data_IF_885088582601
#
_entry.id   IF_885088582601
#
_cell.length_a   1.000
_cell.length_b   1.000
_cell.length_c   1.000
_cell.angle_alpha   90.00
_cell.angle_beta   90.00
_cell.angle_gamma   90.00
#
_symmetry.space_group_name_H-M   'P 1'
#
loop_
_entity.id
_entity.type
_entity.pdbx_description
1 polymer ?
#
# COMPACT_ATOMS: atom_id res chain seq x y z
N UNK A 1 31.70 9.51 19.33
CA UNK A 1 30.86 8.91 17.70
C UNK A 1 30.15 10.62 17.64
N UNK A 2 30.26 11.12 16.42
CA UNK A 2 29.58 12.25 15.97
C UNK A 2 28.23 12.82 15.97
N UNK A 3 27.53 13.88 16.24
CA UNK A 3 25.79 13.51 16.26
C UNK A 3 25.10 13.53 15.00
N UNK A 4 25.98 13.69 13.63
CA UNK A 4 25.15 13.75 12.55
C UNK A 4 24.89 11.90 11.76
N UNK A 5 25.93 11.13 12.57
CA UNK A 5 25.78 9.73 12.07
C UNK A 5 24.85 9.22 12.84
N UNK A 6 24.46 9.67 14.22
CA UNK A 6 23.81 8.60 14.99
C UNK A 6 21.72 8.88 14.60
N UNK A 7 21.82 10.12 13.56
CA UNK A 7 20.59 11.03 12.80
C UNK A 7 20.51 9.78 11.77
N UNK A 8 21.48 9.67 11.02
CA UNK A 8 21.85 8.81 9.80
C UNK A 8 21.21 7.24 9.94
N UNK A 9 21.30 6.85 11.21
CA UNK A 9 21.25 5.66 11.51
C UNK A 9 19.83 5.66 12.05
N UNK A 10 19.08 6.05 12.67
CA UNK A 10 17.76 5.96 13.39
C UNK A 10 17.21 6.32 11.93
N UNK A 11 17.05 7.90 11.12
CA UNK A 11 16.11 7.36 9.69
C UNK A 11 16.38 6.67 8.53
N UNK A 12 17.71 6.13 9.00
CA UNK A 12 17.69 4.80 8.21
C UNK A 12 16.91 3.56 8.59
N UNK A 13 16.99 3.12 9.67
CA UNK A 13 15.78 2.63 10.55
C UNK A 13 14.56 2.36 10.45
N UNK A 14 14.17 3.83 10.67
CA UNK A 14 12.67 4.10 10.00
C UNK A 14 12.60 3.37 8.42
N UNK A 15 13.27 4.43 7.45
CA UNK A 15 13.18 3.56 6.74
C UNK A 15 13.00 2.34 6.04
N UNK A 16 13.64 1.67 6.65
CA UNK A 16 13.83 0.23 6.61
C UNK A 16 12.38 -0.77 6.87
N UNK A 17 12.08 -0.67 7.96
CA UNK A 17 11.11 -0.45 9.11
C UNK A 17 9.96 -0.51 8.30
N UNK A 18 9.44 0.93 7.89
CA UNK A 18 8.57 1.42 6.87
C UNK A 18 8.19 0.86 5.64
N UNK A 19 9.28 0.74 4.85
CA UNK A 19 9.65 0.12 3.39
C UNK A 19 9.34 -0.98 3.83
N UNK A 20 9.38 -2.20 4.61
CA UNK A 20 8.94 -3.37 5.07
C UNK A 20 7.38 -3.14 4.89
N UNK A 21 7.24 -2.97 6.16
CA UNK A 21 5.67 -2.61 6.34
C UNK A 21 4.69 -2.25 5.10
N UNK A 22 5.38 -1.58 4.05
CA UNK A 22 4.84 -1.11 2.85
C UNK A 22 4.70 -2.06 1.83
N UNK A 23 5.80 -2.82 1.56
CA UNK A 23 6.01 -3.81 0.94
C UNK A 23 4.97 -5.01 1.39
N UNK A 24 4.51 -5.29 2.39
CA UNK A 24 3.38 -6.38 2.82
C UNK A 24 2.14 -5.96 2.63
N UNK A 25 1.84 -4.30 2.78
CA UNK A 25 0.46 -3.66 2.56
C UNK A 25 0.11 -3.58 0.76
N UNK A 26 1.32 -3.12 -0.24
CA UNK A 26 1.20 -3.05 -1.78
C UNK A 26 0.88 -4.89 -1.51
N UNK A 27 1.52 -6.07 -1.41
CA UNK A 27 1.04 -7.35 -1.80
C UNK A 27 -0.86 -7.58 -1.56
N UNK A 28 -0.59 -7.34 -0.36
CA UNK A 28 -1.83 -7.51 0.09
C UNK A 28 -3.35 -6.73 -0.88
N UNK A 29 -2.85 -5.37 -1.22
CA UNK A 29 -3.55 -5.17 -2.18
C UNK A 29 -3.56 -5.49 -3.41
N UNK A 30 -2.20 -5.92 -4.11
CA UNK A 30 -2.38 -6.77 -5.10
C UNK A 30 -3.12 -7.81 -5.45
N UNK A 31 -3.05 -9.01 -4.43
CA UNK A 31 -3.57 -9.87 -3.95
C UNK A 31 -5.10 -9.90 -4.22
N UNK A 32 -5.93 -8.52 -3.66
CA UNK A 32 -7.03 -8.52 -3.61
C UNK A 32 -7.93 -7.95 -4.63
N UNK A 33 -6.48 -7.26 -5.67
CA UNK A 33 -7.23 -6.50 -6.87
C UNK A 33 -6.83 -7.48 -7.89
N UNK A 34 -6.20 -8.71 -7.61
CA UNK A 34 -5.83 -10.11 -8.73
C UNK A 34 -7.33 -10.92 -8.28
N UNK A 35 -7.84 -11.09 -7.13
CA UNK A 35 -9.11 -12.19 -6.90
C UNK A 35 -10.10 -11.29 -6.96
N UNK A 36 -10.69 -10.13 -6.86
CA UNK A 36 -11.59 -8.78 -7.32
C UNK A 36 -11.00 -8.04 -8.28
N UNK A 37 -11.78 -8.55 -9.44
CA UNK A 37 -11.37 -7.68 -10.23
C UNK A 37 -12.24 -6.15 -10.65
N UNK A 38 -13.54 -6.20 -9.79
CA UNK A 38 -13.87 -4.74 -9.54
C UNK A 38 -13.13 -3.86 -8.74
N UNK A 39 -12.16 -3.93 -8.15
CA UNK A 39 -10.76 -3.37 -7.44
C UNK A 39 -9.46 -3.28 -8.31
N UNK A 40 -10.12 -3.45 -9.32
CA UNK A 40 -8.96 -3.27 -10.31
C UNK A 40 -9.60 -2.37 -11.30
N UNK A 41 -8.48 -1.86 -12.37
CA UNK A 41 -8.74 -0.65 -13.10
C UNK A 41 -9.29 -1.54 -14.70
N UNK A 42 -8.86 -2.87 -14.52
CA UNK A 42 -9.02 -3.87 -15.51
C UNK A 42 -10.38 -4.36 -15.45
N UNK A 43 -11.18 -4.52 -14.46
CA UNK A 43 -12.58 -4.55 -14.26
C UNK A 43 -13.61 -3.55 -14.02
N UNK A 44 -12.93 -2.13 -14.68
CA UNK A 44 -13.92 -1.18 -14.47
C UNK A 44 -13.53 -0.22 -12.95
N UNK A 45 -13.78 1.05 -13.46
CA UNK A 45 -13.96 2.02 -12.07
C UNK A 45 -15.10 1.89 -10.89
N UNK A 46 -14.63 1.90 -9.86
CA UNK A 46 -15.78 1.23 -8.96
C UNK A 46 -17.03 3.51 -8.94
N UNK A 47 -17.94 3.18 -10.06
CA UNK A 47 -18.55 4.68 -10.42
C UNK A 47 -19.98 4.67 -8.80
N UNK A 48 -19.57 4.46 -7.49
CA UNK A 48 -20.45 4.98 -6.41
C UNK A 48 -19.92 5.63 -5.76
N UNK A 49 -20.42 6.21 -5.21
CA UNK A 49 -20.22 7.15 -3.90
C UNK A 49 -18.91 6.45 -2.56
N UNK A 50 -18.18 7.58 -2.31
CA UNK A 50 -17.17 6.83 -1.03
C UNK A 50 -17.40 5.63 -0.15
N UNK A 51 -18.53 5.87 0.52
CA UNK A 51 -19.13 5.30 1.54
C UNK A 51 -19.75 3.86 1.14
N UNK A 52 -20.06 3.57 -0.48
CA UNK A 52 -20.19 2.37 -0.93
C UNK A 52 -19.30 1.62 -1.62
N UNK A 53 -17.84 2.50 -2.17
CA UNK A 53 -16.42 2.28 -2.40
C UNK A 53 -16.04 1.33 -0.94
N UNK A 54 -16.30 2.29 0.24
CA UNK A 54 -15.76 1.84 1.15
C UNK A 54 -16.18 -0.07 2.00
N UNK A 55 -17.94 0.28 1.54
CA UNK A 55 -18.29 -1.32 1.82
C UNK A 55 -17.83 -2.16 0.97
N UNK A 56 -17.75 -2.04 -0.85
CA UNK A 56 -17.02 -2.81 -1.60
C UNK A 56 -15.49 -3.41 -1.43
N UNK A 57 -15.06 -2.77 -0.40
CA UNK A 57 -13.33 -2.93 -0.59
C UNK A 57 -13.87 -3.89 0.91
N UNK A 58 -14.60 -3.43 1.96
CA UNK A 58 -14.40 -3.94 3.08
C UNK A 58 -15.30 -5.74 2.77
N UNK A 59 -16.35 -5.84 1.91
CA UNK A 59 -16.64 -7.17 1.79
C UNK A 59 -15.51 -7.87 0.69
N UNK A 60 -15.11 -7.31 0.04
CA UNK A 60 -13.82 -7.93 -0.51
C UNK A 60 -12.78 -8.77 0.57
N UNK A 61 -12.74 -7.57 1.33
CA UNK A 61 -11.79 -8.37 2.55
C UNK A 61 -11.84 -9.51 3.19
N UNK A 62 -13.42 -9.48 3.60
CA UNK A 62 -13.98 -10.55 4.36
C UNK A 62 -13.97 -11.78 3.38
N UNK A 63 -14.43 -11.47 2.22
CA UNK A 63 -14.37 -12.86 1.18
C UNK A 63 -12.96 -13.46 1.18
N UNK A 64 -12.02 -12.55 0.87
CA UNK A 64 -10.35 -12.78 0.50
C UNK A 64 -10.25 -13.54 1.90
N UNK A 65 -10.24 -13.26 2.94
CA UNK A 65 -10.00 -14.08 4.64
C UNK A 65 -10.89 -15.78 4.65
N UNK A 66 -11.64 -15.31 4.02
CA UNK A 66 -12.69 -16.75 4.05
C UNK A 66 -11.76 -17.61 3.11
N UNK A 67 -11.57 -16.85 1.80
CA UNK A 67 -10.76 -17.67 0.44
C UNK A 67 -9.73 -18.43 1.04
N UNK A 68 -9.06 -17.68 1.67
CA UNK A 68 -7.73 -17.71 2.26
C UNK A 68 -7.66 -18.91 3.25
N UNK A 69 -8.39 -18.87 3.98
CA UNK A 69 -8.97 -19.93 5.24
C UNK A 69 -9.24 -21.34 4.49
N UNK A 70 -9.77 -21.34 3.73
CA UNK A 70 -10.34 -22.46 2.86
C UNK A 70 -9.88 -22.94 2.02
N UNK A 71 -7.89 -22.28 1.65
CA UNK A 71 -7.64 -22.58 0.41
C UNK A 71 -7.34 -22.37 -0.79
N UNK A 72 -8.15 -21.59 -1.13
CA UNK A 72 -8.39 -21.26 -2.43
C UNK A 72 -7.71 -20.58 -3.29
N UNK A 73 -7.58 -20.82 -3.93
CA UNK A 73 -5.99 -20.41 -5.01
C UNK A 73 -6.55 -19.52 -5.37
N UNK A 74 -4.97 -18.43 -5.54
CA UNK A 74 -5.58 -16.96 -5.92
C UNK A 74 -5.58 -17.39 -7.66
N UNK A 75 -6.31 -17.11 -8.72
CA UNK A 75 -6.51 -17.43 -9.85
C UNK A 75 -5.27 -16.64 -10.16
N UNK A 76 -4.27 -17.38 -11.45
CA UNK A 76 -3.33 -16.75 -11.61
C UNK A 76 -3.89 -15.47 -12.87
N UNK A 77 -3.60 -14.04 -12.31
CA UNK A 77 -3.74 -12.98 -12.73
C UNK A 77 -2.65 -12.96 -14.14
N UNK A 78 -2.71 -13.38 -15.66
CA UNK A 78 -2.27 -12.92 -16.45
C UNK A 78 -1.39 -11.62 -16.19
N UNK A 79 -0.43 -11.46 -15.95
CA UNK A 79 0.48 -10.17 -15.77
C UNK A 79 0.28 -9.02 -17.05
N UNK A 80 -0.84 -8.39 -16.38
CA UNK A 80 -1.31 -7.47 -17.28
C UNK A 80 -0.01 -6.38 -17.37
N UNK A 81 0.35 -5.52 -18.37
CA UNK A 81 1.55 -4.43 -18.50
C UNK A 81 1.63 -3.79 -17.24
N UNK A 82 1.99 -3.32 -17.01
CA UNK A 82 2.41 -2.78 -15.13
C UNK A 82 1.59 -1.31 -15.99
N UNK A 83 1.08 -0.73 -14.74
CA UNK A 83 0.13 0.64 -14.95
C UNK A 83 1.85 1.67 -15.54
N UNK A 84 1.29 2.61 -16.15
CA UNK A 84 2.57 3.22 -16.42
C UNK A 84 2.94 4.25 -15.44
N UNK A 85 4.26 4.27 -15.30
CA UNK A 85 4.92 4.88 -14.22
C UNK A 85 4.44 6.51 -14.02
N UNK A 86 3.53 6.66 -12.85
CA UNK A 86 2.47 7.93 -12.83
C UNK A 86 3.37 9.05 -13.08
N UNK A 87 4.80 9.10 -13.50
CA UNK A 87 6.03 10.03 -14.10
C UNK A 87 6.75 10.74 -13.18
N UNK A 88 7.49 11.18 -12.89
CA UNK A 88 7.95 12.25 -11.39
C UNK A 88 7.31 12.96 -10.57
N UNK A 89 6.65 12.26 -9.74
CA UNK A 89 6.02 13.36 -8.57
C UNK A 89 6.11 14.56 -8.34
N UNK A 90 5.55 15.47 -8.69
CA UNK A 90 6.12 17.24 -9.02
C UNK A 90 5.27 17.45 -7.53
N UNK A 91 4.98 16.76 -7.12
CA UNK A 91 3.84 17.44 -6.12
C UNK A 91 4.99 18.01 -4.91
N UNK A 92 4.76 19.48 -4.26
CA UNK A 92 5.51 19.35 -3.06
C UNK A 92 5.52 18.58 -1.79
N UNK A 93 6.46 18.60 -1.32
CA UNK A 93 6.42 17.65 -0.35
C UNK A 93 5.82 18.34 0.82
N UNK A 94 4.33 17.71 1.53
CA UNK A 94 3.64 18.10 2.48
C UNK A 94 4.42 18.38 3.75
N UNK A 95 4.63 19.57 4.16
CA UNK A 95 5.68 20.14 5.47
C UNK A 95 5.15 19.00 6.32
N UNK A 96 3.71 19.37 6.70
CA UNK A 96 3.53 18.45 7.99
C UNK A 96 3.23 16.71 7.70
N UNK A 97 3.54 15.61 6.69
CA UNK A 97 4.05 14.82 6.22
C UNK A 97 5.43 14.56 6.58
N UNK A 98 6.40 15.28 6.38
CA UNK A 98 8.17 15.83 6.84
C UNK A 98 7.92 16.30 8.69
N UNK A 99 7.40 16.92 8.81
CA UNK A 99 7.37 16.71 10.39
C UNK A 99 6.72 15.70 11.01
N UNK A 100 5.61 15.24 10.96
CA UNK A 100 5.09 13.90 11.33
C UNK A 100 6.39 12.77 11.04
N UNK A 101 6.92 12.72 9.65
CA UNK A 101 8.20 11.52 9.71
C UNK A 101 8.97 11.53 11.16
N UNK A 102 9.85 13.00 10.57
CA UNK A 102 10.35 13.43 12.17
C UNK A 102 10.18 13.06 13.42
N UNK A 103 8.92 13.55 13.72
CA UNK A 103 8.54 13.15 15.29
C UNK A 103 8.85 11.41 15.52
N UNK A 104 8.16 10.54 14.38
CA UNK A 104 8.34 8.87 14.38
C UNK A 104 9.74 8.81 14.46
N UNK A 105 10.71 8.96 13.34
CA UNK A 105 12.27 8.69 12.93
C UNK A 105 12.57 9.56 15.23
N UNK A 106 12.44 10.09 15.84
CA UNK A 106 12.96 10.83 17.05
C UNK A 106 12.26 10.05 18.06
N UNK A 107 11.38 9.36 18.04
CA UNK A 107 10.86 8.17 18.84
C UNK A 107 11.46 6.60 18.57
N UNK A 108 11.98 6.27 17.89
CA UNK A 108 13.03 4.90 17.38
C UNK A 108 13.97 5.27 17.91
#
# INVERSE_FOLDING_TARGET
>A
MPPYEYRGKVAWRYNNIHARSRSVVERAIGQLKSRWRCLDRSGGMLLYHPEKVCRIVQACGVLHNIAHRHGVPLHEVMALPDDPDPGPNNAQPNAEAIRTRQQLIARI
#
